data_IF_121452785205
#
_entry.id   IF_121452785205
#
_cell.length_a   1.000
_cell.length_b   1.000
_cell.length_c   1.000
_cell.angle_alpha   90.00
_cell.angle_beta   90.00
_cell.angle_gamma   90.00
#
_symmetry.space_group_name_H-M   'P 1'
#
loop_
_entity.id
_entity.type
_entity.pdbx_description
1 polymer ?
#
# COMPACT_ATOMS: atom_id res chain seq x y z
N UNK A 1 1.41 -6.32 45.90
CA UNK A 1 0.81 -6.90 44.46
C UNK A 1 -0.01 -6.17 43.79
N UNK A 2 1.37 -6.14 42.52
CA UNK A 2 1.12 -4.82 41.64
C UNK A 2 0.04 -5.35 40.28
N UNK A 3 -1.09 -5.14 40.38
CA UNK A 3 -2.17 -5.61 39.13
C UNK A 3 -1.24 -5.37 38.42
N UNK A 4 -1.02 -6.00 37.35
CA UNK A 4 -0.95 -5.90 35.76
C UNK A 4 -1.91 -5.27 35.50
N UNK A 5 -1.91 -3.85 34.59
CA UNK A 5 -2.74 -3.45 33.94
C UNK A 5 -2.68 -4.60 32.40
N UNK A 6 -3.51 -5.57 32.06
CA UNK A 6 -3.50 -5.96 30.70
C UNK A 6 -3.46 -4.91 29.76
N UNK A 7 -2.20 -4.93 29.02
CA UNK A 7 -2.62 -3.75 27.84
C UNK A 7 -3.23 -4.64 27.15
N UNK A 8 -4.79 -4.52 27.00
CA UNK A 8 -5.73 -5.22 26.29
C UNK A 8 -5.26 -4.91 25.01
N UNK A 9 -5.25 -6.06 24.30
CA UNK A 9 -4.74 -5.59 22.41
C UNK A 9 -5.62 -5.02 22.10
N UNK A 10 -5.84 -4.34 20.73
CA UNK A 10 -6.90 -3.39 19.95
C UNK A 10 -7.86 -4.93 19.04
N UNK A 11 -7.38 -5.78 19.30
CA UNK A 11 -8.14 -6.66 18.67
C UNK A 11 -8.58 -8.14 19.04
N UNK A 12 -8.34 -7.93 20.73
CA UNK A 12 -9.55 -8.43 21.59
C UNK A 12 -10.90 -8.60 21.38
N UNK A 13 -11.55 -7.58 20.96
CA UNK A 13 -12.68 -8.09 20.24
C UNK A 13 -13.14 -8.14 19.00
N UNK A 14 -11.85 -8.77 18.13
CA UNK A 14 -11.97 -9.34 17.28
C UNK A 14 -11.32 -10.82 17.22
N UNK A 15 -11.37 -11.59 18.82
CA UNK A 15 -10.51 -12.76 19.03
C UNK A 15 -11.40 -14.24 18.48
N UNK A 16 -12.74 -13.24 18.69
CA UNK A 16 -13.77 -14.46 17.83
C UNK A 16 -13.89 -14.33 16.23
N UNK A 17 -13.38 -13.18 15.55
CA UNK A 17 -13.32 -12.55 14.05
C UNK A 17 -12.52 -13.09 13.14
N UNK A 18 -11.89 -13.83 13.69
CA UNK A 18 -10.12 -14.21 12.59
C UNK A 18 -10.51 -14.68 11.71
N UNK A 19 -11.85 -15.20 10.85
CA UNK A 19 -11.98 -15.58 9.44
C UNK A 19 -12.33 -14.17 8.85
N UNK A 20 -13.02 -12.93 9.26
CA UNK A 20 -13.40 -11.57 9.03
C UNK A 20 -12.12 -11.12 8.74
N UNK A 21 -11.59 -10.84 9.32
CA UNK A 21 -10.19 -10.72 9.63
C UNK A 21 -9.28 -10.94 8.41
N UNK A 22 -9.42 -12.27 8.30
CA UNK A 22 -8.76 -13.03 7.02
C UNK A 22 -9.21 -12.18 5.72
N UNK A 23 -10.61 -12.50 5.41
CA UNK A 23 -11.07 -11.84 4.25
C UNK A 23 -10.96 -10.26 4.16
N UNK A 24 -10.11 -9.58 4.71
CA UNK A 24 -10.10 -8.01 5.15
C UNK A 24 -8.85 -8.00 4.08
N UNK A 25 -7.68 -9.30 3.88
CA UNK A 25 -6.56 -9.42 3.41
C UNK A 25 -6.60 -10.34 2.32
N UNK A 26 -8.12 -11.14 2.08
CA UNK A 26 -7.92 -11.93 1.28
C UNK A 26 -7.71 -11.50 -0.65
N UNK A 27 -6.86 -12.27 -1.01
CA UNK A 27 -6.69 -12.10 -2.61
C UNK A 27 -7.40 -12.40 -3.62
N UNK A 28 -8.76 -12.79 -3.20
CA UNK A 28 -9.73 -13.34 -3.93
C UNK A 28 -10.97 -11.67 -3.88
N UNK A 29 -11.45 -11.67 -4.64
CA UNK A 29 -12.63 -10.60 -4.82
C UNK A 29 -13.79 -11.56 -5.05
N UNK A 30 -14.78 -10.61 -3.83
CA UNK A 30 -16.03 -11.15 -3.67
C UNK A 30 -16.93 -9.73 -4.46
N UNK A 31 -17.31 -10.11 -6.06
CA UNK A 31 -17.69 -9.36 -7.04
C UNK A 31 -18.92 -10.11 -7.07
N UNK A 32 -20.12 -9.08 -6.63
CA UNK A 32 -21.86 -9.37 -6.42
C UNK A 32 -22.04 -8.55 -7.47
N UNK A 33 -22.87 -8.81 -8.32
CA UNK A 33 -23.85 -8.23 -9.39
C UNK A 33 -24.80 -7.46 -8.58
N UNK A 34 -24.65 -6.27 -8.71
CA UNK A 34 -25.63 -5.08 -7.92
C UNK A 34 -25.46 -4.37 -6.35
N UNK A 35 -24.66 -5.23 -5.81
CA UNK A 35 -23.81 -4.70 -4.79
C UNK A 35 -22.71 -3.62 -4.30
N UNK A 36 -23.36 -2.51 -3.95
CA UNK A 36 -22.34 -0.97 -4.16
C UNK A 36 -21.20 -1.15 -3.29
N UNK A 37 -21.06 -2.53 -3.28
CA UNK A 37 -19.92 -2.96 -2.15
C UNK A 37 -19.21 -4.07 -2.23
N UNK A 38 -19.43 -4.29 -3.69
CA UNK A 38 -18.18 -5.11 -3.97
C UNK A 38 -17.16 -4.72 -3.91
N UNK A 39 -15.81 -5.61 -4.64
CA UNK A 39 -14.42 -5.80 -4.63
C UNK A 39 -13.99 -5.37 -6.24
N UNK A 40 -14.64 -4.24 -6.96
CA UNK A 40 -14.46 -3.73 -8.36
C UNK A 40 -13.49 -2.62 -8.43
N UNK A 41 -13.55 -1.87 -7.43
CA UNK A 41 -12.30 -0.70 -7.49
C UNK A 41 -10.75 -1.42 -7.19
N UNK A 42 -10.77 -2.47 -6.07
CA UNK A 42 -10.13 -2.95 -5.52
C UNK A 42 -9.39 -3.95 -7.08
N UNK A 43 -9.92 -4.61 -8.13
CA UNK A 43 -9.38 -4.96 -9.05
C UNK A 43 -8.70 -4.32 -9.72
N UNK A 44 -9.32 -2.97 -9.85
CA UNK A 44 -8.58 -1.56 -10.83
C UNK A 44 -7.08 -1.14 -9.89
N UNK A 45 -7.29 -1.00 -8.71
CA UNK A 45 -6.23 -0.55 -8.04
C UNK A 45 -4.98 -2.02 -7.72
N UNK A 46 -5.30 -3.15 -7.76
CA UNK A 46 -4.86 -4.44 -7.49
C UNK A 46 -3.66 -4.65 -9.05
N UNK A 47 -4.61 -4.16 -9.95
CA UNK A 47 -3.79 -4.12 -11.64
C UNK A 47 -2.76 -2.70 -11.72
N UNK A 48 -3.35 -2.06 -11.25
CA UNK A 48 -2.30 -0.32 -11.16
C UNK A 48 -1.18 -0.71 -10.11
N UNK A 49 -1.31 -1.55 -8.47
CA UNK A 49 -0.39 -1.36 -7.57
C UNK A 49 0.53 -2.70 -8.94
N UNK A 50 -0.02 -3.59 -9.28
CA UNK A 50 0.86 -4.53 -10.00
C UNK A 50 2.00 -3.76 -11.11
N UNK A 51 1.46 -3.15 -12.18
CA UNK A 51 2.31 -1.87 -12.94
C UNK A 51 3.08 -1.10 -12.09
N UNK A 52 2.67 -0.41 -11.29
CA UNK A 52 3.53 0.74 -10.47
C UNK A 52 4.84 -0.03 -9.86
N UNK A 53 4.64 -1.31 -8.77
CA UNK A 53 5.76 -2.22 -8.46
C UNK A 53 6.76 -2.49 -10.17
N UNK A 54 6.36 -2.93 -11.33
CA UNK A 54 7.09 -3.17 -12.30
C UNK A 54 8.21 -2.11 -12.71
N UNK A 55 7.25 -0.48 -12.77
CA UNK A 55 7.80 0.18 -13.53
C UNK A 55 8.68 0.67 -12.07
N UNK A 56 8.53 0.77 -10.49
CA UNK A 56 9.35 1.20 -9.44
C UNK A 56 10.68 0.38 -9.90
N UNK A 57 10.32 -0.95 -10.05
CA UNK A 57 11.79 -2.02 -9.92
C UNK A 57 12.46 -1.60 -11.03
N UNK A 58 12.10 -1.20 -12.02
CA UNK A 58 12.37 -0.76 -13.12
C UNK A 58 13.65 0.39 -13.25
N UNK A 59 13.03 1.49 -12.22
CA UNK A 59 14.03 2.91 -11.87
C UNK A 59 14.90 2.43 -10.39
N UNK A 60 14.34 1.52 -9.77
CA UNK A 60 15.49 1.04 -8.43
C UNK A 60 17.00 0.69 -9.03
N UNK A 61 17.51 1.65 -9.44
CA UNK A 61 18.81 0.98 -10.49
C UNK A 61 19.71 2.19 -10.42
N UNK A 62 21.25 1.99 -10.03
CA UNK A 62 21.65 2.85 -10.33
C UNK A 62 21.78 3.75 -11.77
N UNK A 63 21.40 3.40 -13.13
CA UNK A 63 21.72 4.14 -14.38
C UNK A 63 20.04 5.17 -14.42
N UNK A 64 19.35 4.54 -13.24
CA UNK A 64 18.31 5.46 -13.08
C UNK A 64 17.68 6.40 -12.26
N UNK A 65 18.55 6.29 -10.92
CA UNK A 65 18.87 6.88 -10.21
C UNK A 65 19.93 6.75 -9.33
N UNK A 66 20.76 8.14 -8.40
CA UNK A 66 22.23 8.20 -8.22
C UNK A 66 22.16 7.03 -7.05
N UNK A 67 23.64 6.78 -6.61
CA UNK A 67 23.47 5.90 -5.41
C UNK A 67 23.66 6.42 -4.31
N UNK A 68 23.52 7.46 -4.06
CA UNK A 68 23.07 8.29 -2.80
C UNK A 68 21.44 7.92 -2.39
N UNK A 69 20.73 8.05 -3.30
CA UNK A 69 19.54 7.91 -3.44
C UNK A 69 19.28 6.17 -3.10
N UNK A 70 19.84 5.30 -3.37
CA UNK A 70 20.02 3.55 -3.29
C UNK A 70 20.64 3.64 -1.85
N UNK A 71 21.63 4.13 -1.16
CA UNK A 71 22.18 3.86 -0.28
C UNK A 71 21.15 4.60 1.22
N UNK A 72 20.74 5.65 0.39
CA UNK A 72 19.77 6.12 1.64
C UNK A 72 18.25 5.43 2.08
N UNK A 73 17.55 4.78 0.72
CA UNK A 73 16.91 4.19 1.14
C UNK A 73 16.87 2.79 1.46
N UNK A 74 18.36 2.21 1.50
CA UNK A 74 18.72 0.89 1.84
C UNK A 74 19.01 1.53 3.76
N UNK A 75 19.11 2.41 3.85
CA UNK A 75 19.81 2.69 5.60
C UNK A 75 18.40 2.47 6.73
N UNK A 76 19.18 1.67 7.40
CA UNK A 76 18.88 1.07 8.49
C UNK A 76 18.66 1.52 9.54
N UNK A 77 19.69 2.62 9.57
CA UNK A 77 20.02 3.28 11.10
C UNK A 77 20.73 4.96 10.90
N UNK A 78 20.01 5.30 11.52
CA UNK A 78 20.18 7.03 11.22
C UNK A 78 21.50 7.45 11.66
N UNK A 79 22.23 6.61 12.33
CA UNK A 79 23.35 7.38 13.22
C UNK A 79 24.66 6.46 12.65
N UNK A 80 24.47 5.12 11.64
CA UNK A 80 25.54 4.49 11.23
C UNK A 80 26.13 4.83 9.60
N UNK A 81 26.69 5.11 9.28
CA UNK A 81 27.25 4.89 7.83
C UNK A 81 25.98 3.94 6.63
N UNK A 82 25.91 4.34 5.80
CA UNK A 82 25.55 4.02 4.71
C UNK A 82 26.23 2.89 3.90
N UNK A 83 26.38 1.53 4.45
CA UNK A 83 27.37 0.55 4.05
C UNK A 83 26.86 -0.55 2.61
N UNK A 84 25.76 -0.27 1.90
CA UNK A 84 25.31 -1.33 1.33
C UNK A 84 24.00 -0.62 0.17
N UNK A 85 23.93 -0.22 -0.65
CA UNK A 85 23.05 0.45 -1.68
C UNK A 85 21.96 -0.65 -2.08
N UNK A 86 20.10 -0.10 -2.20
CA UNK A 86 19.24 -1.22 -2.43
C UNK A 86 18.98 -1.58 -3.44
N UNK A 87 18.76 -2.86 -3.48
CA UNK A 87 19.20 -3.42 -4.78
C UNK A 87 17.38 -4.46 -4.68
N UNK A 88 16.05 -4.01 -5.98
CA UNK A 88 15.29 -5.06 -5.91
C UNK A 88 15.57 -5.90 -6.81
N UNK A 89 16.34 -6.77 -7.06
CA UNK A 89 16.66 -7.91 -7.65
C UNK A 89 16.56 -9.49 -6.77
N UNK A 90 15.29 -9.61 -6.33
CA UNK A 90 14.65 -10.65 -5.54
C UNK A 90 14.54 -11.91 -6.32
N UNK A 91 14.43 -12.83 -6.47
CA UNK A 91 14.20 -14.44 -6.59
C UNK A 91 12.72 -14.22 -6.96
N UNK A 92 12.26 -15.01 -8.22
CA UNK A 92 11.01 -15.01 -8.98
C UNK A 92 9.83 -15.14 -7.64
N UNK A 93 10.37 -15.95 -6.86
CA UNK A 93 9.32 -16.25 -5.94
C UNK A 93 9.20 -15.55 -4.87
N UNK A 94 10.20 -15.20 -4.55
CA UNK A 94 10.25 -14.21 -3.22
C UNK A 94 9.84 -13.18 -3.54
N UNK A 95 9.70 -12.18 -5.14
CA UNK A 95 9.64 -11.16 -5.37
C UNK A 95 7.62 -11.72 -5.94
N UNK A 96 6.89 -12.78 -5.99
CA UNK A 96 5.77 -12.97 -5.87
C UNK A 96 4.79 -12.40 -4.22
N UNK A 97 5.85 -13.09 -3.37
CA UNK A 97 5.35 -13.25 -2.30
C UNK A 97 5.42 -11.46 -1.68
N UNK A 98 6.27 -11.10 -2.02
CA UNK A 98 6.00 -9.66 -2.02
C UNK A 98 5.20 -8.49 -2.28
N UNK A 99 5.04 -9.15 -3.78
CA UNK A 99 4.20 -8.76 -4.75
C UNK A 99 2.81 -8.66 -3.05
N UNK A 100 2.40 -10.02 -3.32
CA UNK A 100 1.37 -10.37 -2.80
C UNK A 100 1.03 -9.81 -1.36
N UNK A 101 1.96 -9.67 -0.59
CA UNK A 101 1.55 -8.71 0.39
C UNK A 101 1.29 -7.56 0.54
N UNK A 102 2.08 -7.02 -0.83
CA UNK A 102 1.29 -5.25 -0.58
C UNK A 102 0.07 -5.29 -1.02
N UNK A 103 -0.20 -6.60 -2.29
CA UNK A 103 -1.55 -6.46 -2.61
C UNK A 103 -2.50 -6.58 -1.22
N UNK A 104 -2.43 -7.67 -0.72
CA UNK A 104 -2.93 -7.68 1.01
C UNK A 104 -2.84 -6.37 1.54
N UNK A 105 -2.40 -5.85 1.29
CA UNK A 105 -2.50 -4.22 2.56
C UNK A 105 -3.19 -3.42 1.31
N UNK A 106 -3.56 -3.33 0.06
CA UNK A 106 -4.39 -2.47 -0.52
C UNK A 106 -5.87 -3.33 -0.30
N UNK A 107 -5.87 -4.45 -0.49
CA UNK A 107 -6.90 -4.99 0.09
C UNK A 107 -7.77 -5.07 1.04
N UNK A 108 -6.97 -4.43 2.54
CA UNK A 108 -7.37 -4.25 3.84
C UNK A 108 -7.84 -3.31 4.06
N UNK A 109 -6.86 -2.16 3.01
CA UNK A 109 -7.43 -0.79 3.31
C UNK A 109 -8.56 -0.50 2.64
N UNK A 110 -8.71 -1.23 1.38
CA UNK A 110 -10.43 -0.69 0.77
C UNK A 110 -11.77 -1.35 1.45
N UNK A 111 -11.06 -2.66 1.95
CA UNK A 111 -12.30 -3.35 2.82
C UNK A 111 -12.65 -2.44 3.88
N UNK A 112 -11.29 -2.43 4.52
CA UNK A 112 -11.31 -1.88 6.29
C UNK A 112 -12.06 -0.32 6.18
N UNK A 113 -11.56 0.47 5.42
CA UNK A 113 -11.73 1.95 4.84
C UNK A 113 -13.30 1.73 4.33
N UNK A 114 -13.51 1.55 3.92
CA UNK A 114 -15.07 1.20 3.13
C UNK A 114 -15.62 0.10 4.07
N UNK A 115 -15.65 0.12 5.41
CA UNK A 115 -16.62 -0.26 6.31
C UNK A 115 -16.93 0.45 6.53
N UNK A 116 -18.83 0.24 6.68
CA UNK A 116 -19.63 1.52 7.35
C UNK A 116 -19.33 2.08 8.63
N UNK A 117 -19.63 1.04 9.28
CA UNK A 117 -19.48 1.07 10.90
C UNK A 117 -17.76 1.22 11.53
N UNK A 118 -17.37 1.94 12.11
CA UNK A 118 -15.70 1.81 12.41
C UNK A 118 -15.91 0.91 13.44
N UNK A 119 -16.66 0.32 14.57
CA UNK A 119 -17.03 -0.54 15.03
C UNK A 119 -16.61 -2.35 14.47
N UNK A 120 -16.80 -1.98 13.35
CA UNK A 120 -17.23 -3.48 12.87
C UNK A 120 -15.50 -4.17 11.82
N UNK A 121 -14.42 -3.19 11.88
CA UNK A 121 -13.19 -3.02 11.44
C UNK A 121 -12.48 -3.50 12.44
N UNK A 122 -10.93 -3.69 11.91
CA UNK A 122 -9.91 -3.68 12.66
C UNK A 122 -9.68 -1.97 13.69
N UNK A 123 -9.42 -1.49 14.48
CA UNK A 123 -9.31 -0.26 14.89
C UNK A 123 -7.98 0.60 14.05
N UNK A 124 -8.02 1.27 13.70
CA UNK A 124 -6.90 2.71 13.54
C UNK A 124 -7.61 4.21 13.25
N UNK A 125 -6.73 4.77 12.98
CA UNK A 125 -7.22 6.15 12.37
C UNK A 125 -6.69 6.89 11.83
N UNK A 126 -7.33 7.54 10.20
CA UNK A 126 -6.92 8.06 9.19
C UNK A 126 -6.10 9.56 9.93
N UNK A 127 -5.51 9.96 9.38
CA UNK A 127 -4.53 11.22 9.07
C UNK A 127 -5.42 11.75 7.87
N UNK A 128 -5.62 13.28 7.76
CA UNK A 128 -6.59 14.15 6.74
C UNK A 128 -6.14 13.53 5.63
N UNK A 129 -4.49 13.71 5.34
CA UNK A 129 -3.55 13.54 4.16
C UNK A 129 -3.80 12.14 3.82
N UNK A 130 -4.18 10.71 4.51
CA UNK A 130 -4.64 9.46 4.32
C UNK A 130 -5.31 9.53 4.01
N UNK A 131 -6.08 10.04 4.52
CA UNK A 131 -8.02 10.14 3.76
C UNK A 131 -8.03 10.60 2.54
N UNK A 132 -7.58 11.59 2.10
CA UNK A 132 -7.61 12.48 0.88
C UNK A 132 -6.55 12.12 -0.03
N UNK A 133 -5.67 10.81 0.23
CA UNK A 133 -5.19 9.96 -0.92
C UNK A 133 -5.77 9.14 -1.30
N UNK A 134 -6.53 8.58 -0.11
CA UNK A 134 -7.07 7.09 -0.05
C UNK A 134 -8.52 7.36 -1.54
N UNK A 135 -9.04 8.58 -0.90
CA UNK A 135 -10.38 9.16 -1.49
C UNK A 135 -10.26 9.24 -2.95
N UNK A 136 -9.01 10.29 -3.43
CA UNK A 136 -8.57 10.40 -4.83
C UNK A 136 -7.79 9.00 -5.28
N UNK A 137 -7.70 8.17 -4.97
CA UNK A 137 -7.51 6.38 -5.55
C UNK A 137 -8.59 5.83 -5.64
N UNK A 138 -9.60 5.82 -4.81
CA UNK A 138 -10.99 5.66 -5.24
C UNK A 138 -11.50 5.93 -6.30
N UNK A 139 -11.52 6.98 -6.41
CA UNK A 139 -12.43 8.18 -7.67
C UNK A 139 -11.54 7.59 -8.87
N UNK A 140 -10.54 7.33 -8.92
CA UNK A 140 -9.33 6.61 -10.18
C UNK A 140 -10.17 5.49 -10.30
N UNK A 141 -10.45 4.63 -9.72
CA UNK A 141 -11.00 3.61 -9.83
C UNK A 141 -11.87 3.10 -10.13
N UNK A 142 -12.95 4.18 -9.35
CA UNK A 142 -14.66 4.79 -9.75
C UNK A 142 -14.80 4.72 -11.69
N UNK A 143 -14.09 5.60 -11.64
CA UNK A 143 -14.13 5.98 -13.12
C UNK A 143 -13.43 5.16 -13.90
N UNK A 144 -12.73 4.26 -13.52
CA UNK A 144 -12.15 3.01 -14.93
C UNK A 144 -13.38 1.77 -14.64
N UNK A 145 -14.30 1.65 -13.37
CA UNK A 145 -15.44 0.67 -13.61
C UNK A 145 -16.33 1.29 -14.56
N UNK A 146 -16.31 2.45 -14.42
CA UNK A 146 -17.66 3.33 -15.07
C UNK A 146 -17.30 2.96 -16.69
N UNK A 147 -15.99 3.15 -16.96
CA UNK A 147 -15.49 2.97 -18.49
C UNK A 147 -15.62 1.27 -19.02
N UNK A 148 -15.83 0.62 -18.26
CA UNK A 148 -15.69 -0.67 -18.80
C UNK A 148 -17.59 -0.77 -18.45
N UNK A 149 -18.35 -0.45 -17.89
CA UNK A 149 -19.36 -0.89 -17.92
C UNK A 149 -20.32 -0.10 -19.04
N UNK A 150 -19.82 1.35 -19.73
CA UNK A 150 -20.19 2.06 -20.66
C UNK A 150 -20.28 1.47 -22.07
N UNK A 151 -21.12 1.29 -22.42
CA UNK A 151 -20.55 -0.09 -24.29
C UNK A 151 -20.40 0.87 -25.26
N UNK A 152 -20.34 2.67 -25.08
CA UNK A 152 -19.57 3.28 -26.07
C UNK A 152 -19.68 4.90 -25.78
N UNK A 153 -19.01 5.60 -26.40
CA UNK A 153 -17.59 5.32 -27.63
C UNK A 153 -16.39 5.92 -26.43
N UNK A 154 -15.28 4.61 -27.00
CA UNK A 154 -14.09 4.77 -26.93
C UNK A 154 -13.53 6.27 -26.45
N UNK A 155 -12.84 6.12 -24.91
CA UNK A 155 -12.20 7.26 -24.90
C UNK A 155 -10.76 6.77 -25.60
N UNK A 156 -10.32 7.91 -26.08
CA UNK A 156 -8.91 7.27 -26.34
C UNK A 156 -7.99 6.42 -25.72
N UNK A 157 -7.21 5.29 -26.47
CA UNK A 157 -6.22 4.72 -25.57
C UNK A 157 -5.54 5.68 -24.82
N UNK A 158 -5.21 6.46 -25.14
CA UNK A 158 -4.71 8.04 -24.82
C UNK A 158 -5.04 7.86 -22.96
N UNK A 159 -6.37 8.76 -23.49
CA UNK A 159 -6.99 8.78 -22.28
C UNK A 159 -7.21 7.85 -20.93
N UNK A 160 -7.44 6.55 -21.35
CA UNK A 160 -7.19 5.59 -20.75
C UNK A 160 -6.01 4.63 -20.21
N UNK A 161 -4.76 5.14 -21.04
CA UNK A 161 -3.90 5.35 -20.29
C UNK A 161 -3.18 5.87 -19.09
N UNK A 162 -3.53 7.05 -19.62
CA UNK A 162 -3.53 8.13 -18.61
C UNK A 162 -4.36 7.79 -17.46
N UNK A 163 -5.31 7.96 -16.90
CA UNK A 163 -6.58 7.45 -15.62
C UNK A 163 -5.23 5.99 -15.20
N UNK A 164 -4.87 5.07 -15.69
CA UNK A 164 -4.24 3.85 -15.63
C UNK A 164 -2.74 4.73 -14.68
N UNK A 165 -2.31 5.78 -15.05
CA UNK A 165 -1.27 6.82 -14.67
C UNK A 165 -1.70 7.27 -13.44
N UNK A 166 -2.76 8.05 -13.56
CA UNK A 166 -3.02 8.59 -12.36
C UNK A 166 -3.33 7.42 -11.44
N UNK A 167 -4.60 7.06 -11.41
CA UNK A 167 -4.37 5.43 -10.21
C UNK A 167 -3.20 4.96 -10.32
N UNK A 168 -2.29 4.55 -11.24
CA UNK A 168 -0.68 3.77 -10.34
C UNK A 168 -0.36 5.34 -9.60
N UNK A 169 -0.36 6.77 -9.73
CA UNK A 169 0.08 7.64 -8.94
C UNK A 169 -0.62 7.96 -7.28
N UNK A 170 -2.07 7.67 -7.50
CA UNK A 170 -2.62 7.99 -6.05
C UNK A 170 -2.54 6.44 -5.35
N UNK A 171 -2.01 5.88 -6.17
CA UNK A 171 -2.08 4.29 -5.18
C UNK A 171 -0.49 4.17 -4.58
N UNK A 172 0.33 5.04 -5.17
CA UNK A 172 1.79 5.71 -4.34
C UNK A 172 1.77 6.05 -3.23
N UNK A 173 0.95 7.95 -3.46
CA UNK A 173 0.86 8.22 -3.15
C UNK A 173 -0.21 8.21 -1.25
N UNK A 174 -0.84 7.20 -1.78
CA UNK A 174 -2.20 6.64 -0.36
C UNK A 174 -0.99 5.43 0.00
N UNK A 175 -0.26 4.97 -0.29
CA UNK A 175 0.79 4.36 0.49
C UNK A 175 2.00 5.04 1.44
N UNK A 176 2.59 5.91 0.65
CA UNK A 176 3.54 6.48 0.87
C UNK A 176 2.97 7.87 2.40
N UNK A 177 1.73 8.25 1.83
CA UNK A 177 1.03 8.48 3.30
C UNK A 177 0.88 7.74 4.74
N UNK A 178 0.63 6.67 4.55
CA UNK A 178 0.64 5.30 5.45
C UNK A 178 1.94 5.49 5.90
N UNK A 179 2.89 5.59 5.21
CA UNK A 179 4.18 5.30 5.79
C UNK A 179 5.00 6.54 6.54
N UNK A 180 3.99 7.89 5.99
CA UNK A 180 4.28 8.62 6.68
C UNK A 180 3.79 8.93 7.83
N UNK A 181 2.84 8.07 8.68
CA UNK A 181 2.00 7.95 10.22
C UNK A 181 3.07 8.23 11.47
N UNK A 182 2.79 9.39 11.84
CA UNK A 182 3.73 9.79 13.37
C UNK A 182 3.10 9.25 14.33
N UNK A 183 3.55 8.01 14.78
CA UNK A 183 3.23 7.10 15.80
C UNK A 183 3.39 7.42 17.18
N UNK A 184 3.80 8.54 17.80
CA UNK A 184 4.40 8.88 18.98
C UNK A 184 3.36 9.43 19.65
N UNK A 185 2.31 9.01 19.65
CA UNK A 185 1.38 9.18 21.00
C UNK A 185 0.76 7.76 21.15
N UNK A 186 -0.01 6.87 20.08
CA UNK A 186 -0.56 5.45 20.22
C UNK A 186 -0.05 4.31 18.73
N UNK A 187 0.93 3.58 18.67
CA UNK A 187 0.92 2.25 17.44
C UNK A 187 -0.36 2.30 16.67
N UNK A 188 -0.92 2.28 17.59
CA UNK A 188 -2.63 1.35 17.28
C UNK A 188 -3.49 2.53 16.37
N UNK A 189 -3.57 4.02 16.53
CA UNK A 189 -3.98 4.70 15.16
C UNK A 189 -3.41 4.28 13.91
N UNK A 190 -2.18 3.62 13.95
CA UNK A 190 -1.71 3.11 12.36
C UNK A 190 -2.48 2.20 11.53
N UNK A 191 -3.08 2.63 10.67
CA UNK A 191 -3.79 1.16 9.81
C UNK A 191 -2.72 0.84 9.24
N UNK A 192 -1.36 0.93 9.08
CA UNK A 192 -0.18 -0.04 8.88
C UNK A 192 0.16 -1.29 10.17
N UNK A 193 0.06 -0.56 11.18
CA UNK A 193 -0.18 -1.51 12.34
C UNK A 193 -1.11 -2.40 12.27
N UNK A 194 -2.30 -1.96 12.54
CA UNK A 194 -3.64 -2.66 12.38
C UNK A 194 -3.61 -3.51 11.08
N UNK A 195 -3.05 -3.24 9.90
CA UNK A 195 -3.07 -4.37 9.01
C UNK A 195 -1.86 -5.79 9.41
N UNK A 196 -0.54 -5.02 9.58
CA UNK A 196 0.21 -6.08 10.22
C UNK A 196 -0.65 -7.14 11.57
N UNK A 197 -1.04 -6.45 12.37
CA UNK A 197 -2.32 -7.07 13.20
C UNK A 197 -2.99 -8.40 12.28
N UNK A 198 -3.23 -7.80 11.39
CA UNK A 198 -4.15 -9.08 10.74
C UNK A 198 -3.33 -9.94 9.87
N UNK A 199 -2.09 -9.15 9.29
CA UNK A 199 -1.53 -10.31 8.67
C UNK A 199 -0.81 -11.29 9.32
N UNK A 200 -0.93 -11.41 10.70
CA UNK A 200 -0.42 -12.33 11.45
C UNK A 200 -0.88 -13.59 11.55
N UNK A 201 -2.64 -13.18 11.44
CA UNK A 201 -3.37 -14.46 11.36
C UNK A 201 -3.14 -15.49 10.32
N UNK A 202 -2.77 -16.47 10.74
CA UNK A 202 -2.82 -17.91 10.13
C UNK A 202 -4.33 -18.56 9.05
N UNK A 203 -3.53 -19.54 8.19
CA UNK A 203 -4.87 -20.15 7.55
C UNK A 203 -5.48 -21.14 8.29
N UNK A 204 -4.91 -21.70 9.83
CA UNK A 204 -5.38 -21.92 10.77
C UNK A 204 -5.73 -21.65 12.01
N UNK A 205 -6.19 -19.90 11.59
CA UNK A 205 -6.64 -18.97 12.54
C UNK A 205 -6.09 -19.24 13.90
N UNK A 206 -4.67 -19.81 13.87
CA UNK A 206 -3.74 -19.56 14.66
C UNK A 206 -2.84 -17.97 14.99
N UNK A 207 -2.41 -17.76 15.84
CA UNK A 207 -0.79 -16.65 15.23
C UNK A 207 0.32 -16.79 14.31
N UNK A 208 0.82 -16.01 13.59
CA UNK A 208 2.01 -16.47 13.47
C UNK A 208 3.04 -16.36 14.40
N UNK A 209 4.08 -17.23 14.44
CA UNK A 209 5.59 -16.71 15.15
C UNK A 209 6.45 -15.97 14.48
N UNK A 210 7.20 -15.43 15.41
CA UNK A 210 8.30 -14.29 14.65
C UNK A 210 9.20 -15.16 13.75
N UNK A 211 9.60 -16.40 13.65
CA UNK A 211 10.04 -16.97 12.21
C UNK A 211 9.56 -17.05 11.03
N UNK A 212 8.19 -16.76 10.76
CA UNK A 212 7.08 -16.95 9.86
C UNK A 212 7.39 -15.21 9.27
N UNK A 213 6.67 -14.81 10.81
CA UNK A 213 6.46 -13.26 10.35
C UNK A 213 7.50 -12.05 10.09
N UNK A 214 8.53 -12.65 10.17
CA UNK A 214 9.79 -11.49 9.79
C UNK A 214 10.27 -11.95 8.02
N UNK A 215 9.57 -12.77 7.59
CA UNK A 215 9.68 -12.76 6.09
C UNK A 215 8.55 -11.59 5.39
N UNK A 216 7.58 -11.39 6.64
CA UNK A 216 6.51 -10.25 5.87
C UNK A 216 6.54 -9.03 6.00
N UNK A 217 7.28 -8.89 7.60
CA UNK A 217 8.02 -7.48 7.28
C UNK A 217 9.08 -7.26 6.08
N UNK A 218 9.76 -8.09 6.14
CA UNK A 218 10.85 -7.85 4.75
C UNK A 218 10.51 -7.07 3.97
N UNK A 219 9.26 -8.02 3.27
CA UNK A 219 8.12 -8.08 2.31
C UNK A 219 7.91 -6.63 2.07
N UNK A 220 6.95 -5.43 3.31
CA UNK A 220 6.91 -4.64 3.30
C UNK A 220 7.92 -4.08 3.23
N UNK A 221 8.89 -3.71 3.87
CA UNK A 221 10.05 -2.78 3.91
C UNK A 221 10.54 -2.85 2.33
N UNK A 222 10.88 -4.10 1.49
CA UNK A 222 10.91 -4.62 0.60
C UNK A 222 10.59 -3.51 -0.62
N UNK A 223 9.06 -3.29 -0.55
CA UNK A 223 8.10 -2.69 -1.69
C UNK A 223 8.33 -1.57 -1.02
N UNK A 224 8.15 -0.73 0.42
CA UNK A 224 8.26 0.48 0.90
C UNK A 224 9.01 1.03 0.17
N UNK A 225 10.34 0.31 0.28
CA UNK A 225 11.95 0.66 -0.35
C UNK A 225 11.06 1.80 -1.91
N UNK A 226 10.86 0.38 -2.87
CA UNK A 226 10.68 0.66 -4.15
C UNK A 226 9.94 1.87 -4.65
N UNK A 227 8.48 1.48 -3.58
CA UNK A 227 7.77 2.40 -4.07
C UNK A 227 8.68 4.08 -3.95
N UNK A 228 9.48 4.36 -2.15
CA UNK A 228 9.80 5.72 -2.40
C UNK A 228 10.71 6.14 -3.28
N UNK A 229 11.30 5.17 -3.64
CA UNK A 229 12.14 5.45 -4.86
C UNK A 229 11.59 6.15 -6.04
N UNK A 230 10.63 5.26 -6.58
CA UNK A 230 9.50 5.84 -7.54
C UNK A 230 8.81 7.04 -7.35
N UNK A 231 8.31 7.46 -6.53
CA UNK A 231 7.71 8.87 -5.92
C UNK A 231 8.79 9.83 -5.62
N UNK A 232 9.93 9.67 -5.61
CA UNK A 232 11.31 10.44 -5.18
C UNK A 232 11.38 10.75 -6.39
N UNK A 233 11.58 9.95 -7.80
CA UNK A 233 11.95 10.33 -9.36
C UNK A 233 11.09 10.81 -9.98
N UNK A 234 9.27 10.59 -9.59
CA UNK A 234 8.08 11.13 -10.22
C UNK A 234 8.34 13.25 -9.54
N UNK A 235 8.42 13.01 -8.54
CA UNK A 235 8.28 14.17 -7.59
C UNK A 235 9.37 15.22 -8.09
N UNK A 236 10.71 14.22 -8.94
CA UNK A 236 12.17 15.29 -9.26
C UNK A 236 12.04 15.48 -10.76
N UNK A 237 11.25 14.38 -11.56
CA UNK A 237 10.76 14.97 -13.09
C UNK A 237 9.76 15.84 -12.96
N UNK A 238 8.92 16.23 -12.13
CA UNK A 238 7.59 17.05 -12.20
C UNK A 238 7.88 18.82 -11.58
N UNK A 239 9.11 18.22 -10.97
CA UNK A 239 9.61 19.73 -10.44
C UNK A 239 10.73 20.04 -11.42
N UNK A 240 11.53 19.26 -12.26
CA UNK A 240 12.02 19.83 -13.75
C UNK A 240 11.05 20.58 -15.05
N UNK A 241 10.30 19.75 -14.82
CA UNK A 241 9.33 20.34 -15.74
C UNK A 241 8.14 21.66 -15.49
N UNK A 242 8.24 21.58 -14.33
CA UNK A 242 7.17 23.25 -13.68
C UNK A 242 8.78 23.70 -14.04
N UNK A 243 9.77 24.21 -13.74
CA UNK A 243 10.95 24.88 -14.23
C UNK A 243 11.38 25.12 -15.39
N UNK A 244 11.69 24.41 -16.67
CA UNK A 244 11.12 24.03 -17.75
C UNK A 244 9.97 25.21 -18.43
N UNK A 245 8.61 25.11 -17.89
CA UNK A 245 7.80 25.62 -18.06
C UNK A 245 7.72 27.24 -17.44
N UNK A 246 8.72 27.56 -16.64
CA UNK A 246 8.73 28.52 -16.05
C UNK A 246 10.19 29.36 -16.70
N UNK A 247 10.53 28.74 -17.58
CA UNK A 247 11.84 29.59 -18.44
C UNK A 247 13.13 29.87 -17.98
N UNK A 248 13.46 28.90 -16.55
CA UNK A 248 14.12 29.18 -15.77
C UNK A 248 15.32 27.47 -16.06
N UNK A 249 16.17 27.39 -16.81
CA UNK A 249 16.98 26.67 -17.33
C UNK A 249 18.57 27.01 -17.12
#
# INVERSE_FOLDING_TARGET
MASSTRINSPLESFSDKKQFLRDLISLKYDLKVDDPKDDSELRHIHAAVRRLIRKASGVARPGAVSWNVLFEVNRKELHKERSTPFHFRFKRQTRKKYIAVCLQFFAYAVRAISCENAADRPPFKLTEAQTAAFDVMMDYAAELIDIDNKIEPILTSSRINKLHELLENAAVAFYISVLDHFTKTTEYDSILVSFLTVLSIRDDKTWENYANFTPKLSAIMAISRVFLVKHTVDKRALYIQQRVEQGQA
#
